data_IF_948234639358
#
_entry.id   IF_948234639358
#
_cell.length_a   1.000
_cell.length_b   1.000
_cell.length_c   1.000
_cell.angle_alpha   90.00
_cell.angle_beta   90.00
_cell.angle_gamma   90.00
#
_symmetry.space_group_name_H-M   'P 1'
#
loop_
_entity.id
_entity.type
_entity.pdbx_description
1 polymer ?
#
# COMPACT_ATOMS: atom_id res chain seq x y z
N UNK A 1 3.55 13.12 2.01
CA UNK A 1 3.04 11.68 1.14
C UNK A 1 2.21 11.31 1.90
N UNK A 2 1.62 10.80 1.40
CA UNK A 2 0.45 9.90 2.55
C UNK A 2 -0.06 8.17 1.67
N UNK A 3 0.61 7.71 2.41
CA UNK A 3 0.48 5.78 2.22
C UNK A 3 -0.81 4.94 2.66
N UNK A 4 -0.81 4.54 2.30
CA UNK A 4 -2.01 3.62 3.21
C UNK A 4 -1.27 2.19 3.22
N UNK A 5 -1.55 1.58 3.98
CA UNK A 5 -1.11 0.07 4.37
C UNK A 5 -2.17 -0.58 4.56
N UNK A 6 -2.26 -1.69 4.07
CA UNK A 6 -3.11 -2.65 4.08
C UNK A 6 -2.85 -4.30 4.71
N UNK A 7 -3.08 -4.20 5.85
CA UNK A 7 -2.36 -5.59 6.21
C UNK A 7 -3.38 -6.43 7.52
N UNK A 8 -3.99 -7.28 7.56
CA UNK A 8 -4.60 -7.75 8.67
C UNK A 8 -3.51 -8.53 9.99
N UNK A 9 -1.94 -8.12 9.63
CA UNK A 9 -1.47 -8.34 11.26
C UNK A 9 -1.28 -6.89 11.54
N UNK A 10 -1.41 -7.02 12.73
CA UNK A 10 -1.74 -5.47 13.73
C UNK A 10 -0.22 -4.94 14.14
N UNK A 11 0.67 -5.97 13.68
CA UNK A 11 2.04 -5.70 13.83
C UNK A 11 2.94 -4.76 12.61
N UNK A 12 2.52 -5.24 11.50
CA UNK A 12 2.72 -4.49 10.75
C UNK A 12 2.55 -2.83 10.94
N UNK A 13 1.70 -2.12 11.41
CA UNK A 13 1.74 -1.18 11.62
C UNK A 13 2.57 -0.15 12.26
N UNK A 14 3.04 -1.21 13.41
CA UNK A 14 4.46 -0.63 14.40
C UNK A 14 6.00 -1.01 13.57
N UNK A 15 6.02 -1.55 12.79
CA UNK A 15 6.92 -1.90 12.11
C UNK A 15 7.34 -1.28 10.53
N UNK A 16 5.91 -0.32 9.74
CA UNK A 16 6.35 0.47 9.32
C UNK A 16 6.48 2.06 9.75
N UNK A 17 5.86 1.99 10.70
CA UNK A 17 6.39 3.28 12.00
C UNK A 17 7.54 3.35 12.61
N UNK A 18 8.49 2.01 13.24
CA UNK A 18 9.78 1.97 13.57
C UNK A 18 10.62 2.21 12.08
N UNK A 19 10.39 1.85 10.63
CA UNK A 19 11.27 1.54 10.01
C UNK A 19 11.72 2.89 9.40
N UNK A 20 10.29 3.69 9.40
CA UNK A 20 9.96 5.44 8.60
C UNK A 20 9.72 6.30 9.78
N UNK A 21 10.42 6.29 10.38
CA UNK A 21 9.99 7.43 11.64
C UNK A 21 10.99 8.25 11.60
N UNK A 22 12.20 8.18 10.71
CA UNK A 22 12.70 9.79 10.71
C UNK A 22 12.06 10.48 9.77
N UNK A 23 11.51 10.03 8.93
CA UNK A 23 10.60 10.07 7.47
C UNK A 23 9.25 10.93 8.26
N UNK A 24 8.87 10.24 9.29
CA UNK A 24 7.78 10.50 9.96
C UNK A 24 7.51 11.96 10.26
N UNK A 25 8.64 11.79 10.93
CA UNK A 25 9.35 13.00 12.11
C UNK A 25 9.64 14.21 11.50
N UNK A 26 9.97 14.24 10.07
CA UNK A 26 10.66 15.23 9.23
C UNK A 26 9.10 15.35 8.58
N UNK A 27 8.13 15.08 8.53
CA UNK A 27 6.70 15.06 7.74
C UNK A 27 6.92 15.18 6.40
N UNK A 28 7.82 13.68 5.98
CA UNK A 28 7.92 13.39 4.55
C UNK A 28 7.03 12.47 4.15
N UNK A 29 6.55 11.35 5.18
CA UNK A 29 5.75 10.67 4.69
C UNK A 29 4.41 10.60 5.81
N UNK A 30 3.43 10.28 5.80
CA UNK A 30 2.11 9.89 6.49
C UNK A 30 1.51 8.80 6.09
N UNK A 31 1.23 8.02 7.31
CA UNK A 31 0.17 6.27 6.98
C UNK A 31 -0.39 6.64 7.59
N UNK A 32 -1.81 5.97 6.86
CA UNK A 32 -2.60 5.30 7.72
C UNK A 32 -2.74 3.87 6.93
N UNK A 33 -3.20 3.33 8.29
CA UNK A 33 -3.23 2.07 8.35
C UNK A 33 -4.75 0.86 8.55
N UNK A 34 -5.20 0.05 7.58
CA UNK A 34 -5.98 -1.00 7.70
C UNK A 34 -5.96 -2.26 7.49
N UNK A 35 -6.67 -2.84 8.58
CA UNK A 35 -6.55 -4.42 8.82
C UNK A 35 -7.37 -5.15 7.87
N UNK A 36 -8.07 -5.02 6.74
CA UNK A 36 -8.56 -5.37 5.52
C UNK A 36 -8.53 -4.68 4.66
N UNK A 37 -9.26 -5.47 3.18
CA UNK A 37 -9.76 -4.82 2.29
C UNK A 37 -10.72 -3.60 2.42
N UNK A 38 -12.30 -4.56 2.95
CA UNK A 38 -13.11 -3.78 3.62
C UNK A 38 -12.80 -2.23 3.96
N UNK A 39 -11.73 -2.31 4.87
CA UNK A 39 -11.52 -1.55 5.95
C UNK A 39 -10.90 -0.11 5.37
N UNK A 40 -10.05 -0.83 4.55
CA UNK A 40 -9.21 0.18 3.08
C UNK A 40 -10.46 1.09 2.48
N UNK A 41 -11.19 0.39 2.10
CA UNK A 41 -12.16 1.27 0.92
C UNK A 41 -13.08 2.09 1.71
N UNK A 42 -13.40 1.46 3.05
CA UNK A 42 -14.37 2.55 3.90
C UNK A 42 -13.57 3.68 4.12
N UNK A 43 -12.43 3.24 4.85
CA UNK A 43 -11.63 4.57 4.95
C UNK A 43 -11.43 5.85 3.71
N UNK A 44 -11.22 5.17 2.53
CA UNK A 44 -11.15 5.88 1.46
C UNK A 44 -12.50 6.53 0.48
N UNK A 45 -13.41 6.17 1.51
CA UNK A 45 -14.60 6.52 0.58
C UNK A 45 -15.51 8.15 1.57
N UNK A 46 -14.33 7.63 3.38
CA UNK A 46 -14.59 8.15 4.14
C UNK A 46 -13.86 9.72 4.21
N UNK A 47 -12.77 9.80 3.03
CA UNK A 47 -12.25 11.07 2.97
C UNK A 47 -12.39 12.31 2.03
N UNK A 48 -11.81 13.30 2.43
CA UNK A 48 -12.18 13.82 1.22
C UNK A 48 -11.95 13.40 -0.13
N UNK A 49 -12.30 14.03 -1.07
CA UNK A 49 -12.90 13.38 -2.39
C UNK A 49 -12.11 14.42 -3.33
N UNK A 50 -11.09 14.17 -4.09
CA UNK A 50 -10.43 12.89 -4.01
C UNK A 50 -9.57 13.10 -2.86
N UNK A 51 -9.20 11.52 -2.72
CA UNK A 51 -8.71 11.07 -1.44
C UNK A 51 -6.74 11.58 -1.72
N UNK A 52 -6.29 12.10 -0.66
CA UNK A 52 -5.09 12.97 -0.71
C UNK A 52 -3.81 11.40 -0.28
N UNK A 53 -4.30 10.22 -0.33
CA UNK A 53 -3.46 9.02 -0.24
C UNK A 53 -3.23 8.80 -1.58
N UNK A 54 -1.66 8.62 -2.03
CA UNK A 54 -0.96 8.70 -3.49
C UNK A 54 -0.38 7.35 -3.80
N UNK A 55 -0.84 6.22 -2.93
CA UNK A 55 0.22 4.94 -2.56
C UNK A 55 -1.04 4.32 -1.72
N UNK A 56 -0.86 2.76 -2.45
CA UNK A 56 -1.53 1.90 -1.15
C UNK A 56 -0.44 0.65 -1.22
N UNK A 57 -0.21 0.11 -0.40
CA UNK A 57 0.95 -0.77 -0.43
C UNK A 57 -0.53 -2.12 0.45
N UNK A 58 -0.21 -3.32 0.04
CA UNK A 58 -1.94 -4.41 0.37
C UNK A 58 -1.12 -5.53 0.19
N UNK A 59 -1.04 -6.03 1.67
CA UNK A 59 -1.02 -7.60 1.50
C UNK A 59 -1.97 -8.58 0.20
N UNK A 60 -1.57 -9.20 -0.08
CA UNK A 60 -2.64 -10.30 -1.07
C UNK A 60 -3.65 -11.25 -0.21
N UNK A 61 -2.80 -11.96 0.56
CA UNK A 61 -3.58 -13.33 1.23
C UNK A 61 -4.12 -12.22 3.19
N UNK A 62 -5.62 -11.82 2.68
CA UNK A 62 -5.90 -11.14 4.24
C UNK A 62 -7.35 -11.91 3.93
N UNK A 63 -8.41 -12.00 5.09
CA UNK A 63 -9.29 -13.13 4.95
C UNK A 63 -10.82 -11.82 4.77
N UNK A 64 -11.73 -12.46 3.83
CA UNK A 64 -12.61 -11.71 3.51
C UNK A 64 -12.32 -11.37 2.43
N UNK A 65 -12.06 -9.74 2.04
CA UNK A 65 -11.50 -9.27 0.63
C UNK A 65 -9.51 -9.36 0.69
N UNK A 66 -9.69 -9.79 -0.69
CA UNK A 66 -8.22 -10.02 -0.45
C UNK A 66 -7.39 -9.55 -1.33
N UNK A 67 -6.38 -8.56 -1.27
CA UNK A 67 -5.92 -7.85 -1.77
C UNK A 67 -6.13 -7.57 -3.44
N UNK A 68 -6.18 -8.66 -4.23
CA UNK A 68 -6.12 -8.53 -5.62
C UNK A 68 -7.21 -8.33 -5.90
N UNK A 69 -8.90 -8.46 -5.26
CA UNK A 69 -10.08 -7.92 -5.01
C UNK A 69 -9.91 -6.46 -4.65
N UNK A 70 -8.92 -6.17 -3.54
CA UNK A 70 -8.66 -4.74 -3.18
C UNK A 70 -8.24 -4.09 -4.27
N UNK A 71 -7.00 -4.31 -4.72
CA UNK A 71 -6.71 -3.69 -6.38
C UNK A 71 -7.53 -2.94 -7.40
N UNK A 72 -8.42 -4.10 -7.95
CA UNK A 72 -10.19 -4.12 -8.70
C UNK A 72 -10.67 -3.11 -8.32
N UNK A 73 -11.07 -3.02 -6.86
CA UNK A 73 -11.76 -1.75 -6.51
C UNK A 73 -11.33 -0.61 -6.36
N UNK A 74 -9.95 -0.63 -6.05
CA UNK A 74 -9.50 0.59 -5.90
C UNK A 74 -9.31 1.53 -7.12
N UNK A 75 -9.19 0.65 -8.39
CA UNK A 75 -8.49 0.71 -9.65
C UNK A 75 -9.73 1.00 -10.75
N UNK A 76 -10.95 1.28 -9.80
CA UNK A 76 -12.51 1.13 -10.59
C UNK A 76 -12.77 2.61 -9.88
N UNK A 77 -12.57 2.59 -8.63
CA UNK A 77 -13.12 4.02 -7.76
C UNK A 77 -12.19 5.15 -7.85
N UNK A 78 -10.95 4.80 -7.26
CA UNK A 78 -10.10 6.07 -7.37
C UNK A 78 -8.73 5.31 -8.64
N UNK A 79 -8.77 5.62 -9.45
CA UNK A 79 -7.68 5.57 -10.76
C UNK A 79 -6.76 5.97 -10.54
N UNK A 80 -6.06 7.16 -10.24
CA UNK A 80 -5.24 7.85 -9.77
C UNK A 80 -4.33 7.01 -8.94
N UNK A 81 -4.94 6.53 -7.63
CA UNK A 81 -4.08 5.78 -6.51
C UNK A 81 -3.43 4.86 -7.36
N UNK A 82 -1.87 4.97 -7.18
CA UNK A 82 -0.93 4.00 -7.28
C UNK A 82 -1.39 2.79 -6.05
N UNK A 83 -0.72 1.32 -6.82
CA UNK A 83 -1.03 0.05 -5.81
C UNK A 83 -0.22 -0.87 -6.06
N UNK A 84 0.53 -1.21 -5.03
CA UNK A 84 1.43 -1.85 -4.63
C UNK A 84 1.11 -3.17 -3.64
N UNK A 85 1.54 -4.35 -4.49
CA UNK A 85 0.96 -5.46 -3.59
C UNK A 85 2.09 -6.33 -3.29
N UNK A 86 1.74 -6.86 -1.90
CA UNK A 86 2.76 -7.37 -0.90
C UNK A 86 2.50 -8.70 -0.96
N UNK A 87 3.39 -9.72 -0.43
CA UNK A 87 2.87 -11.46 -0.77
C UNK A 87 4.36 -12.34 0.17
N UNK A 88 4.17 -12.94 0.38
CA UNK A 88 4.83 -14.38 1.10
C UNK A 88 5.17 -15.32 -0.25
N UNK A 89 3.97 -15.00 -0.85
CA UNK A 89 4.25 -16.40 -2.08
C UNK A 89 4.04 -15.28 -3.51
N UNK A 90 5.94 -15.44 -3.93
CA UNK A 90 6.55 -14.54 -4.86
C UNK A 90 5.84 -15.02 -6.25
N UNK A 91 5.35 -15.36 -6.67
CA UNK A 91 4.73 -15.82 -8.00
C UNK A 91 3.94 -16.11 -8.41
N UNK A 92 3.28 -16.47 -7.33
CA UNK A 92 1.72 -17.19 -7.73
C UNK A 92 0.50 -16.32 -7.98
N UNK A 93 0.87 -14.52 -7.44
CA UNK A 93 -0.27 -13.86 -8.02
C UNK A 93 0.21 -12.71 -8.66
N UNK A 94 1.44 -12.73 -9.39
CA UNK A 94 1.88 -12.12 -10.09
C UNK A 94 1.10 -11.53 -11.38
N UNK A 95 0.85 -12.58 -11.99
CA UNK A 95 0.46 -12.29 -13.45
C UNK A 95 -0.73 -11.94 -13.10
N UNK A 96 -1.76 -12.43 -12.20
CA UNK A 96 -3.21 -11.63 -11.84
C UNK A 96 -2.94 -9.90 -11.47
N UNK A 97 -1.71 -9.63 -10.75
CA UNK A 97 -1.67 -8.82 -10.08
C UNK A 97 -1.63 -7.57 -11.52
N UNK A 98 -0.65 -7.70 -12.06
CA UNK A 98 0.07 -6.72 -13.09
C UNK A 98 -1.06 -6.78 -14.25
N UNK A 99 -2.30 -7.70 -14.36
CA UNK A 99 -3.36 -7.89 -15.24
C UNK A 99 -4.06 -6.84 -14.73
N UNK A 100 -4.42 -6.91 -13.33
CA UNK A 100 -5.05 -6.13 -12.64
C UNK A 100 -4.89 -4.63 -12.21
N UNK A 101 -3.44 -4.00 -13.16
CA UNK A 101 -3.38 -2.79 -12.86
C UNK A 101 -2.36 -2.68 -11.48
N UNK A 102 -1.50 -3.54 -10.94
CA UNK A 102 -1.02 -3.00 -9.83
C UNK A 102 0.51 -2.37 -11.15
N UNK A 103 1.21 -1.46 -9.69
CA UNK A 103 1.99 -0.61 -9.98
C UNK A 103 3.16 -1.27 -9.95
N UNK A 104 3.07 -1.57 -8.76
CA UNK A 104 4.68 -2.71 -8.13
C UNK A 104 3.99 -3.55 -7.34
N UNK A 105 4.92 -4.46 -7.22
CA UNK A 105 4.98 -6.16 -6.21
C UNK A 105 5.90 -6.64 -5.93
N UNK A 106 5.83 -6.67 -4.51
CA UNK A 106 7.27 -6.49 -3.24
C UNK A 106 6.73 -8.03 -2.53
N UNK A 107 7.83 -9.04 -2.69
CA UNK A 107 7.87 -10.39 -1.47
C UNK A 107 8.01 -9.88 -0.51
N UNK A 108 7.61 -10.81 0.47
CA UNK A 108 7.82 -10.74 2.20
C UNK A 108 9.09 -11.62 1.98
N UNK A 109 10.14 -11.01 3.28
CA UNK A 109 10.33 -10.14 3.95
C UNK A 109 10.78 -8.49 3.29
N UNK A 110 9.54 -7.87 3.80
CA UNK A 110 9.81 -6.24 3.19
C UNK A 110 10.97 -5.84 3.19
N UNK A 111 11.96 -5.30 2.03
CA UNK A 111 12.90 -4.56 1.89
C UNK A 111 12.67 -2.85 2.06
N UNK A 112 12.77 -2.58 3.10
CA UNK A 112 12.62 -0.99 3.79
C UNK A 112 13.65 0.13 2.98
N UNK A 113 14.93 -0.70 2.77
CA UNK A 113 15.44 0.43 1.96
C UNK A 113 15.26 0.51 0.82
N UNK A 114 15.00 -0.62 -0.03
CA UNK A 114 14.71 -0.39 -1.97
C UNK A 114 12.77 0.04 -1.49
N UNK A 115 12.07 -0.16 -0.87
CA UNK A 115 10.98 0.78 -0.25
C UNK A 115 10.88 2.06 -0.47
N UNK A 116 11.88 2.72 0.65
CA UNK A 116 11.93 4.09 0.64
C UNK A 116 12.75 4.57 -0.43
N UNK A 117 13.58 3.91 -1.48
CA UNK A 117 14.28 4.16 -2.13
C UNK A 117 13.26 4.35 -3.86
N UNK A 118 12.42 3.96 -3.41
CA UNK A 118 11.44 3.90 -4.54
C UNK A 118 10.47 4.97 -3.99
N UNK A 119 10.03 5.09 -2.83
CA UNK A 119 9.32 6.53 -2.48
C UNK A 119 9.61 7.58 -2.39
N UNK A 120 10.84 7.73 -2.52
CA UNK A 120 11.37 8.62 -2.49
C UNK A 120 12.42 9.37 -3.82
N UNK A 121 11.99 8.42 -4.54
CA UNK A 121 13.06 8.73 -5.77
C UNK A 121 12.52 9.80 -6.74
N UNK A 122 11.27 10.15 -6.54
CA UNK A 122 10.45 11.14 -7.76
C UNK A 122 10.51 12.68 -7.11
N UNK A 123 10.92 12.54 -5.40
CA UNK A 123 11.20 13.99 -4.42
C UNK A 123 12.73 14.13 -4.87
N UNK A 124 13.46 13.17 -5.21
CA UNK A 124 14.98 13.70 -5.79
C UNK A 124 15.22 14.53 -7.30
N UNK A 125 14.19 13.98 -7.53
CA UNK A 125 13.90 14.03 -9.25
C UNK A 125 13.26 15.59 -9.55
N UNK A 126 12.38 15.51 -8.66
CA UNK A 126 11.46 16.45 -8.74
C UNK A 126 11.67 17.69 -8.65
#
# INVERSE_FOLDING_TARGET
MKVMVVDDEQDVELLFRQHFRREIRQQQIDFTFALSGEEALQQLHAMRQPPAVVLILSDINMPGMNGLQLLKAVKHDFPCIKVAMITAYSDQYFEDAMAFGADNYYNKPLDFTQLKSELFRGAVHG
#
